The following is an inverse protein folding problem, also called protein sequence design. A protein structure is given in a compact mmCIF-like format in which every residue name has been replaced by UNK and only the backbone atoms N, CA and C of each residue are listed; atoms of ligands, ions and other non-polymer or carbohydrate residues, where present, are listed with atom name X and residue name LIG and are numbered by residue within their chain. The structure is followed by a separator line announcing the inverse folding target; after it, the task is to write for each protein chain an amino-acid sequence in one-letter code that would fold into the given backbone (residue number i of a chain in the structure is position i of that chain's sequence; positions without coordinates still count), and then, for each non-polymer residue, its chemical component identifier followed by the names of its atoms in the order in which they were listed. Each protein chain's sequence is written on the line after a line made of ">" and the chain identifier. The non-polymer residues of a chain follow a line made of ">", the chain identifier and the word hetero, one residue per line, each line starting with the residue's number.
data_IF_195406205883
#
_entry.id   IF_195406205883
#
_cell.length_a   1.000
_cell.length_b   1.000
_cell.length_c   1.000
_cell.angle_alpha   90.00
_cell.angle_beta   90.00
_cell.angle_gamma   90.00
#
_symmetry.space_group_name_H-M   'P 1'
#
loop_
_entity.id
_entity.type
_entity.pdbx_description
1 polymer ?
#
# COMPACT_ATOMS: atom_id res chain seq x y z
N UNK A 1 26.29 24.41 21.88
CA UNK A 1 26.30 25.68 21.43
C UNK A 1 27.76 26.01 22.32
N UNK A 2 28.71 26.90 21.23
CA UNK A 2 29.41 27.44 22.20
C UNK A 2 29.30 28.44 22.27
N UNK A 3 29.88 28.70 24.26
CA UNK A 3 29.60 30.15 24.64
C UNK A 3 30.95 30.44 25.12
N UNK A 4 31.85 30.18 24.53
CA UNK A 4 33.35 30.65 24.94
C UNK A 4 33.38 32.23 24.39
N UNK A 5 34.07 33.00 24.93
CA UNK A 5 34.26 34.26 24.62
C UNK A 5 34.69 34.24 23.45
N UNK A 6 34.46 34.94 22.10
CA UNK A 6 35.62 35.36 20.65
C UNK A 6 35.05 33.61 19.84
N UNK A 7 34.69 32.23 20.54
CA UNK A 7 34.11 31.49 19.37
C UNK A 7 32.70 31.12 19.46
N UNK A 8 31.85 32.24 19.81
CA UNK A 8 30.49 31.77 20.06
C UNK A 8 29.67 31.21 18.95
N UNK A 9 28.78 30.22 19.43
CA UNK A 9 27.90 29.45 17.86
C UNK A 9 27.43 30.39 17.55
N UNK A 10 27.11 30.98 16.21
CA UNK A 10 26.91 31.92 15.56
C UNK A 10 25.38 31.67 14.83
N UNK A 11 24.29 32.10 14.06
CA UNK A 11 23.59 31.49 13.10
C UNK A 11 24.19 31.01 11.44
N UNK A 12 24.88 31.19 11.38
CA UNK A 12 25.88 31.11 10.15
C UNK A 12 26.24 29.03 10.66
N UNK A 13 27.26 29.18 11.76
CA UNK A 13 27.44 27.66 12.48
C UNK A 13 26.52 27.02 12.77
N UNK A 14 25.52 27.58 13.39
CA UNK A 14 24.34 26.64 13.47
C UNK A 14 23.37 26.08 11.83
N UNK A 15 23.03 27.09 11.09
CA UNK A 15 22.72 26.17 9.91
C UNK A 15 23.95 25.58 8.79
N UNK A 16 25.05 25.38 9.14
CA UNK A 16 26.02 25.08 8.52
C UNK A 16 26.36 23.65 9.34
N UNK A 17 26.50 23.65 10.76
CA UNK A 17 25.91 22.11 11.43
C UNK A 17 24.94 21.36 10.71
N UNK A 18 23.44 22.15 10.67
CA UNK A 18 22.55 21.52 10.49
C UNK A 18 22.21 20.88 8.94
N UNK A 19 22.68 21.57 8.10
CA UNK A 19 22.89 21.15 6.70
C UNK A 19 24.07 20.03 6.07
N UNK A 20 25.04 20.47 6.94
CA UNK A 20 26.26 19.20 6.54
C UNK A 20 25.84 17.74 7.57
N UNK A 21 24.93 18.11 8.36
CA UNK A 21 24.71 16.87 9.16
C UNK A 21 24.04 16.04 8.84
N UNK A 22 24.30 14.53 7.79
CA UNK A 22 23.72 14.01 6.80
C UNK A 22 22.16 13.37 7.48
N UNK A 23 22.12 13.21 9.25
CA UNK A 23 20.80 13.07 10.02
C UNK A 23 20.00 13.98 10.29
N UNK A 24 20.40 15.36 10.41
CA UNK A 24 19.52 16.45 10.65
C UNK A 24 19.24 16.67 9.45
N UNK A 25 19.57 16.96 8.12
CA UNK A 25 19.25 17.48 6.75
C UNK A 25 17.90 16.67 6.07
N UNK A 26 17.97 15.22 6.62
CA UNK A 26 17.31 14.15 6.22
C UNK A 26 15.61 14.67 6.84
N UNK A 27 16.04 14.91 8.31
CA UNK A 27 15.15 15.23 8.81
C UNK A 27 14.49 16.69 8.90
N UNK A 28 15.33 17.70 8.54
CA UNK A 28 14.59 18.96 8.83
C UNK A 28 15.68 20.04 7.96
N UNK A 29 14.71 20.79 6.73
CA UNK A 29 15.64 21.79 6.64
C UNK A 29 15.87 23.05 7.46
N UNK A 30 16.76 23.72 7.59
CA UNK A 30 17.44 24.56 8.04
C UNK A 30 17.54 25.95 7.03
N UNK A 31 16.68 26.79 7.57
CA UNK A 31 16.78 28.80 6.70
C UNK A 31 17.50 30.06 7.75
N UNK A 32 18.04 30.44 7.63
CA UNK A 32 17.90 31.90 7.81
C UNK A 32 16.42 32.96 7.53
N UNK A 33 15.64 33.00 8.30
CA UNK A 33 14.52 33.59 7.76
C UNK A 33 14.33 35.22 7.54
N UNK A 34 15.28 35.75 8.90
CA UNK A 34 15.39 36.98 9.47
C UNK A 34 16.67 37.41 9.98
N UNK A 35 17.58 38.01 9.98
CA UNK A 35 18.57 38.52 10.58
C UNK A 35 20.13 38.58 10.32
N UNK A 36 21.07 38.13 11.16
CA UNK A 36 22.68 38.51 10.91
C UNK A 36 22.58 37.37 11.10
N UNK A 37 23.65 36.48 9.79
CA UNK A 37 24.01 35.44 9.85
C UNK A 37 25.74 35.42 10.83
N UNK A 38 26.22 36.30 11.45
CA UNK A 38 27.18 36.18 12.28
C UNK A 38 26.45 36.46 14.12
N UNK A 39 25.08 36.61 13.97
CA UNK A 39 24.50 36.60 15.26
C UNK A 39 24.39 36.06 15.75
N UNK A 40 24.63 35.87 17.40
CA UNK A 40 24.95 35.07 18.51
C UNK A 40 23.85 34.41 18.74
N UNK A 41 23.82 32.91 18.55
CA UNK A 41 23.03 31.95 18.78
C UNK A 41 22.61 31.95 19.97
N UNK A 42 23.73 31.07 21.03
CA UNK A 42 23.57 31.36 22.30
C UNK A 42 23.19 31.72 23.40
N UNK A 43 22.58 33.15 23.13
CA UNK A 43 22.15 33.98 24.39
C UNK A 43 20.74 33.87 24.23
N UNK A 44 20.58 33.49 23.32
CA UNK A 44 18.55 33.64 23.02
C UNK A 44 18.06 32.14 23.05
N UNK A 45 18.45 30.87 23.38
CA UNK A 45 17.80 29.79 23.37
C UNK A 45 17.97 29.24 24.79
N UNK A 46 16.78 28.98 25.56
CA UNK A 46 17.03 28.44 26.40
C UNK A 46 17.14 26.54 26.79
N UNK A 47 18.33 26.49 27.13
CA UNK A 47 19.11 25.36 27.51
C UNK A 47 18.21 24.29 27.90
N UNK A 48 17.47 23.08 27.06
CA UNK A 48 17.21 21.99 27.19
C UNK A 48 15.65 22.41 25.88
N UNK A 49 15.49 23.62 25.51
CA UNK A 49 14.54 23.80 25.20
C UNK A 49 14.41 22.54 23.85
N UNK A 50 13.44 21.83 23.64
CA UNK A 50 13.42 20.68 22.49
C UNK A 50 11.85 21.59 21.71
N UNK A 51 12.56 22.19 20.33
CA UNK A 51 11.58 22.93 19.84
C UNK A 51 10.34 22.11 19.22
N UNK A 52 9.20 21.79 19.07
CA UNK A 52 8.30 21.25 18.94
C UNK A 52 7.86 21.66 17.33
N UNK A 53 8.45 20.39 16.32
CA UNK A 53 8.29 21.19 15.14
C UNK A 53 6.47 20.69 14.87
N UNK A 54 5.88 21.61 14.40
CA UNK A 54 3.98 21.96 14.50
C UNK A 54 4.00 23.15 13.46
N UNK A 55 2.44 22.26 12.59
CA UNK A 55 1.84 22.97 11.17
C UNK A 55 2.99 22.27 10.12
N UNK A 56 3.51 21.03 10.06
CA UNK A 56 3.63 20.39 8.78
C UNK A 56 2.56 20.62 7.55
N UNK A 57 2.97 21.76 6.27
CA UNK A 57 2.09 21.56 5.42
C UNK A 57 0.64 22.55 5.75
N UNK A 58 1.12 23.34 6.74
CA UNK A 58 0.12 24.57 6.81
C UNK A 58 0.61 25.98 5.90
N UNK A 59 0.00 26.27 5.14
CA UNK A 59 0.18 27.75 4.85
C UNK A 59 0.58 28.77 5.91
N UNK A 60 2.02 29.49 5.48
CA UNK A 60 2.03 30.42 6.32
C UNK A 60 2.45 31.86 5.79
N UNK A 61 2.37 32.97 6.67
CA UNK A 61 2.86 34.31 6.10
C UNK A 61 3.56 34.45 7.85
N UNK A 62 4.70 35.40 7.80
CA UNK A 62 5.44 36.25 8.35
C UNK A 62 5.74 37.64 8.30
N UNK A 63 5.74 38.56 9.08
CA UNK A 63 5.93 39.67 8.70
C UNK A 63 6.20 40.15 10.21
N UNK A 64 6.99 41.46 9.77
CA UNK A 64 7.25 42.60 11.22
C UNK A 64 6.47 43.94 11.48
N UNK A 65 5.58 44.03 9.94
CA UNK A 65 4.68 45.33 10.35
C UNK A 65 5.60 46.28 10.56
N UNK A 66 6.47 46.34 8.95
CA UNK A 66 7.77 47.08 9.15
C UNK A 66 8.40 47.83 10.62
N UNK A 67 8.38 47.12 11.30
CA UNK A 67 8.97 47.16 12.59
C UNK A 67 10.61 47.01 13.08
N UNK A 68 11.35 46.37 11.83
CA UNK A 68 11.99 46.24 11.24
C UNK A 68 12.62 43.90 11.87
N UNK A 69 13.72 44.31 12.13
CA UNK A 69 14.16 42.95 12.21
C UNK A 69 14.14 42.61 13.28
N UNK A 70 13.76 42.95 14.65
CA UNK A 70 13.27 42.66 15.74
C UNK A 70 11.86 42.74 16.70
N UNK A 71 11.22 41.95 15.68
CA UNK A 71 10.02 41.68 15.97
C UNK A 71 9.68 40.68 14.60
N UNK A 72 8.91 39.66 15.23
CA UNK A 72 7.79 38.83 13.61
C UNK A 72 6.85 38.09 14.27
N UNK A 73 5.83 38.30 13.56
CA UNK A 73 4.74 38.09 14.15
C UNK A 73 4.77 36.56 12.57
N UNK A 74 4.26 35.34 12.84
CA UNK A 74 3.24 34.47 11.86
C UNK A 74 2.44 34.83 12.18
N UNK A 75 1.46 34.33 10.91
CA UNK A 75 -0.09 33.57 10.39
C UNK A 75 0.25 32.49 9.67
N UNK A 76 -0.34 31.50 10.87
CA UNK A 76 -0.75 29.83 10.10
C UNK A 76 -1.53 29.52 9.42
N UNK A 77 -2.33 29.02 8.62
CA UNK A 77 -3.02 28.38 8.13
C UNK A 77 -4.00 27.76 9.29
N UNK A 78 -5.67 27.21 9.67
CA UNK A 78 -5.97 26.78 10.32
C UNK A 78 -6.00 25.03 9.94
N UNK A 79 -6.33 25.13 8.32
CA UNK A 79 -6.19 23.97 7.62
C UNK A 79 -4.51 23.82 7.11
N UNK A 80 -5.13 22.28 6.79
CA UNK A 80 -3.43 22.02 5.85
C UNK A 80 -3.74 21.75 4.65
N UNK A 81 -2.52 21.73 3.52
CA UNK A 81 -2.95 21.46 2.23
C UNK A 81 -3.41 22.48 1.48
N UNK A 82 -3.26 22.13 0.42
CA UNK A 82 -3.90 23.77 -0.76
C UNK A 82 -4.85 24.72 -0.43
N UNK A 83 -5.67 24.14 0.61
CA UNK A 83 -6.88 24.80 1.48
C UNK A 83 -6.48 25.97 2.26
N UNK A 84 -5.31 25.63 2.77
CA UNK A 84 -4.72 26.65 3.48
C UNK A 84 -3.92 27.96 2.71
N UNK A 85 -3.79 28.19 1.88
CA UNK A 85 -3.43 28.81 0.92
C UNK A 85 -4.40 30.03 0.43
N UNK A 86 -3.29 31.15 -0.11
CA UNK A 86 -4.16 32.34 -0.61
C UNK A 86 -4.87 33.08 0.67
N UNK A 87 -5.06 32.66 1.49
CA UNK A 87 -5.95 33.37 2.92
C UNK A 87 -5.14 34.89 2.99
N UNK A 88 -5.86 36.09 2.71
CA UNK A 88 -5.39 36.93 3.43
C UNK A 88 -5.23 37.85 4.69
N UNK A 89 -4.67 38.83 4.99
CA UNK A 89 -4.49 39.55 6.21
C UNK A 89 -4.07 40.89 5.39
N UNK A 90 -5.69 41.32 5.49
CA UNK A 90 -5.93 43.02 5.20
C UNK A 90 -5.37 43.88 6.20
N UNK A 91 -4.15 44.41 6.34
CA UNK A 91 -3.71 45.30 7.56
C UNK A 91 -4.13 46.63 6.86
N UNK A 92 -5.21 47.37 7.84
CA UNK A 92 -5.28 48.77 7.73
C UNK A 92 -5.07 49.50 8.80
N UNK A 93 -5.03 50.98 9.11
CA UNK A 93 -4.73 51.51 10.18
C UNK A 93 -6.03 52.80 10.26
N UNK A 94 -6.29 53.25 11.88
CA UNK A 94 -7.45 54.00 12.22
C UNK A 94 -6.97 54.73 13.85
N UNK A 95 -6.84 56.02 13.34
CA UNK A 95 -6.80 56.54 14.60
C UNK A 95 -8.23 56.35 15.47
N UNK A 96 -8.16 55.92 16.68
CA UNK A 96 -9.72 55.57 17.23
C UNK A 96 -9.81 56.41 18.89
N UNK A 97 -8.53 57.46 18.77
CA UNK A 97 -8.79 58.44 19.68
C UNK A 97 -8.52 58.49 21.09
N UNK A 98 -8.30 57.58 21.68
CA UNK A 98 -7.65 56.96 22.90
C UNK A 98 -7.24 55.26 22.90
N UNK A 99 -7.32 54.98 23.57
CA UNK A 99 -7.27 53.15 24.31
C UNK A 99 -8.17 52.69 23.37
N UNK A 100 -8.08 51.88 22.25
CA UNK A 100 -8.45 50.71 21.71
C UNK A 100 -8.28 49.58 21.44
N UNK A 101 -8.24 48.59 21.30
CA UNK A 101 -7.90 47.52 20.97
C UNK A 101 -7.80 47.22 19.14
N UNK A 102 -7.36 46.21 18.23
CA UNK A 102 -7.52 46.67 17.28
C UNK A 102 -8.41 45.55 16.94
N UNK A 103 -8.73 45.99 15.33
CA UNK A 103 -10.84 45.31 15.23
C UNK A 103 -10.42 44.05 14.32
N UNK A 104 -10.84 43.26 14.72
CA UNK A 104 -10.34 42.04 13.87
C UNK A 104 -11.77 41.31 12.88
N UNK A 105 -11.84 41.46 11.73
CA UNK A 105 -13.37 41.01 10.86
C UNK A 105 -13.12 40.52 9.51
N UNK A 106 -13.74 39.20 9.14
CA UNK A 106 -13.59 38.19 8.58
C UNK A 106 -14.55 38.13 7.36
N UNK A 107 -14.27 38.40 6.36
CA UNK A 107 -15.01 38.35 4.90
C UNK A 107 -14.82 37.33 3.73
N UNK A 108 -14.80 35.94 3.85
CA UNK A 108 -14.67 34.92 2.80
C UNK A 108 -13.38 34.61 3.65
N UNK A 109 -12.60 34.66 2.81
CA UNK A 109 -11.07 34.47 3.19
C UNK A 109 -10.44 35.01 3.50
N UNK A 110 -10.26 36.68 3.94
CA UNK A 110 -9.66 37.89 4.19
C UNK A 110 -10.26 38.12 5.81
N UNK A 111 -9.56 38.25 5.95
CA UNK A 111 -9.35 39.18 7.85
C UNK A 111 -8.32 40.54 7.84
N UNK A 112 -9.56 41.02 7.72
CA UNK A 112 -9.20 42.90 7.93
C UNK A 112 -9.09 42.96 9.19
N UNK A 113 -7.33 43.49 9.25
CA UNK A 113 -7.19 43.83 10.65
C UNK A 113 -7.10 45.28 10.87
N UNK A 114 -7.60 46.22 11.58
CA UNK A 114 -7.33 47.44 11.49
C UNK A 114 -6.94 47.88 13.01
N UNK A 115 -5.49 48.16 13.04
CA UNK A 115 -4.69 48.41 14.06
C UNK A 115 -5.26 50.48 14.04
N UNK A 116 -5.30 50.28 15.93
CA UNK A 116 -4.88 51.76 16.21
C UNK A 116 -3.48 52.75 16.22
N UNK A 117 -4.36 53.69 15.67
CA UNK A 117 -2.68 54.39 15.42
C UNK A 117 -2.93 55.42 16.18
N UNK A 118 -3.27 55.70 16.87
CA UNK A 118 -3.47 56.64 18.25
C UNK A 118 -2.23 56.53 18.74
N UNK A 119 -2.11 58.35 18.92
CA UNK A 119 -0.18 58.57 19.70
C UNK A 119 -0.51 58.19 21.14
N UNK A 120 0.50 57.55 21.58
CA UNK A 120 0.50 56.70 23.13
C UNK A 120 -0.49 55.63 23.24
N UNK A 121 -1.11 54.88 22.25
CA UNK A 121 -2.20 53.80 22.77
C UNK A 121 -2.09 53.17 21.04
N UNK A 122 -1.36 52.99 20.32
CA UNK A 122 -1.01 52.40 18.74
C UNK A 122 -1.02 51.00 19.67
N UNK A 123 -1.34 50.09 18.34
CA UNK A 123 -1.55 49.04 18.49
C UNK A 123 -0.26 47.86 18.42
N UNK A 124 0.00 46.75 19.97
CA UNK A 124 0.86 46.64 19.80
C UNK A 124 1.16 45.11 19.02
N UNK A 125 2.49 44.58 18.71
CA UNK A 125 2.53 43.40 18.50
C UNK A 125 1.51 42.39 19.36
N UNK A 126 1.75 42.01 20.49
CA UNK A 126 0.77 40.99 21.18
C UNK A 126 -0.48 41.34 21.49
N UNK A 127 -1.21 42.09 21.20
CA UNK A 127 -2.68 42.94 20.70
C UNK A 127 -2.87 42.51 19.25
N UNK A 128 -2.02 42.45 18.53
CA UNK A 128 -2.63 42.10 16.84
C UNK A 128 -3.17 39.98 17.36
N UNK A 129 -1.45 39.59 18.21
CA UNK A 129 -2.09 38.01 18.57
C UNK A 129 -3.04 37.76 19.72
N UNK A 130 -3.12 38.19 20.19
CA UNK A 130 -4.79 38.24 21.09
C UNK A 130 -5.71 38.48 20.14
N UNK A 131 -6.27 39.58 19.26
CA UNK A 131 -6.76 40.12 19.11
C UNK A 131 -7.51 38.88 17.77
N UNK A 132 -6.42 38.39 17.06
CA UNK A 132 -6.70 37.27 16.16
C UNK A 132 -6.81 36.27 16.56
N UNK A 133 -6.74 35.88 17.99
CA UNK A 133 -7.02 34.71 18.40
C UNK A 133 -7.96 34.39 18.80
N UNK A 134 -8.33 35.80 19.75
CA UNK A 134 -9.37 36.13 20.22
C UNK A 134 -10.87 35.76 19.55
N UNK A 135 -10.55 36.20 17.78
CA UNK A 135 -11.77 36.20 16.85
C UNK A 135 -12.57 34.60 16.81
N UNK A 136 -13.15 34.31 16.95
CA UNK A 136 -13.64 32.63 16.18
C UNK A 136 -13.63 32.18 15.01
N UNK A 137 -14.61 33.64 14.09
CA UNK A 137 -14.89 33.32 12.44
C UNK A 137 -12.19 33.60 11.74
N UNK A 138 -11.87 34.38 13.01
CA UNK A 138 -10.68 34.55 11.89
C UNK A 138 -9.94 33.02 12.44
N UNK A 139 -9.47 32.89 13.85
CA UNK A 139 -9.55 31.56 14.66
C UNK A 139 -9.64 30.35 13.69
N UNK A 140 -11.10 30.15 12.96
CA UNK A 140 -11.19 29.07 12.34
C UNK A 140 -10.50 29.74 10.62
N UNK A 141 -9.76 30.22 10.75
CA UNK A 141 -9.03 30.44 9.34
C UNK A 141 -7.37 30.25 9.85
N UNK A 142 -6.80 31.27 10.85
CA UNK A 142 -5.47 31.03 10.90
C UNK A 142 -5.58 31.36 12.06
N UNK A 143 -4.00 30.95 13.23
CA UNK A 143 -3.45 31.40 14.16
C UNK A 143 -2.25 31.97 14.21
N UNK A 144 -2.16 33.10 14.73
CA UNK A 144 -1.33 33.94 15.13
C UNK A 144 -0.60 33.81 15.86
N UNK A 145 1.05 33.96 15.80
CA UNK A 145 2.21 34.05 16.93
C UNK A 145 2.97 34.99 16.90
N UNK A 146 3.25 35.05 17.73
CA UNK A 146 4.55 36.15 17.93
C UNK A 146 6.00 34.95 18.04
N UNK A 147 6.42 35.21 17.16
CA UNK A 147 8.00 34.29 16.96
C UNK A 147 9.05 34.84 17.96
N UNK A 148 9.26 36.19 18.28
CA UNK A 148 10.71 36.81 18.97
C UNK A 148 10.02 38.28 18.51
N UNK A 149 10.79 38.67 19.65
CA UNK A 149 10.80 40.16 19.94
C UNK A 149 9.64 40.33 20.95
N UNK A 150 9.37 41.69 21.42
CA UNK A 150 9.27 42.43 22.62
C UNK A 150 7.38 42.34 21.94
N UNK A 151 7.03 41.88 22.81
CA UNK A 151 5.10 41.89 22.53
C UNK A 151 4.51 43.56 22.80
N UNK A 152 5.59 44.37 23.47
CA UNK A 152 5.03 45.85 23.86
C UNK A 152 5.51 46.75 22.35
N UNK A 153 5.59 46.21 21.23
CA UNK A 153 6.51 46.60 20.26
C UNK A 153 5.15 47.06 19.35
N UNK A 154 5.17 48.27 19.49
CA UNK A 154 4.60 49.40 18.72
C UNK A 154 4.40 49.18 17.20
N UNK A 155 3.01 48.64 16.72
CA UNK A 155 3.02 48.12 15.24
C UNK A 155 2.11 49.34 14.43
N UNK A 156 1.09 50.01 15.41
CA UNK A 156 0.35 51.13 14.83
C UNK A 156 0.64 52.57 14.18
N UNK A 157 1.36 52.66 14.94
CA UNK A 157 2.61 53.81 14.55
C UNK A 157 3.49 53.89 12.73
N UNK A 158 3.06 52.22 12.37
CA UNK A 158 4.38 52.36 11.71
C UNK A 158 3.35 52.30 9.90
N UNK A 159 4.25 52.67 8.99
CA UNK A 159 3.65 52.54 7.53
C UNK A 159 3.51 51.85 7.33
N UNK A 160 2.40 50.87 6.50
CA UNK A 160 1.72 49.85 5.85
C UNK A 160 2.59 49.81 4.12
N UNK A 161 3.43 48.80 3.87
CA UNK A 161 3.87 49.09 2.68
C UNK A 161 3.65 47.40 2.09
N UNK A 162 3.38 46.28 2.80
CA UNK A 162 3.70 44.81 2.32
C UNK A 162 1.70 44.19 2.24
N UNK A 163 0.72 45.66 2.68
CA UNK A 163 -0.40 44.36 2.51
C UNK A 163 -1.69 44.67 1.23
N UNK A 164 -2.02 43.18 1.15
CA UNK A 164 -2.15 42.02 2.31
C UNK A 164 -1.22 41.39 2.50
N UNK A 165 -1.38 41.00 3.39
CA UNK A 165 -0.35 39.97 3.96
C UNK A 165 -0.77 38.18 3.14
N UNK A 166 -0.01 37.64 2.35
CA UNK A 166 -0.87 36.33 1.64
C UNK A 166 -0.09 34.96 2.35
N UNK A 167 -0.99 33.64 2.52
CA UNK A 167 -0.30 32.88 3.18
C UNK A 167 -0.42 31.95 1.84
N UNK A 168 0.98 31.31 2.30
CA UNK A 168 1.77 30.29 0.61
C UNK A 168 2.22 29.35 1.67
N UNK A 169 2.78 27.96 1.03
CA UNK A 169 3.90 27.41 1.61
C UNK A 169 3.36 26.26 1.74
N UNK A 170 1.93 26.04 1.84
CA UNK A 170 1.40 24.35 1.99
C UNK A 170 1.12 23.81 0.36
N UNK A 171 2.09 22.60 0.19
CA UNK A 171 2.11 21.72 -1.08
C UNK A 171 1.44 20.61 -1.28
N UNK A 172 1.13 20.19 -0.20
CA UNK A 172 0.76 18.82 -0.12
C UNK A 172 -0.78 18.96 -0.71
N UNK A 173 -1.40 17.71 -1.38
CA UNK A 173 -2.53 17.85 -2.43
C UNK A 173 -3.43 16.55 -1.23
N UNK A 174 -4.89 17.28 -1.18
CA UNK A 174 -5.40 16.20 0.01
C UNK A 174 -5.68 15.24 -0.69
N UNK A 175 -5.68 13.96 -0.47
CA UNK A 175 -7.05 12.82 -1.24
C UNK A 175 -7.67 12.44 -0.62
N UNK A 176 -9.05 12.68 -1.44
CA UNK A 176 -10.13 12.15 -0.71
C UNK A 176 -10.28 10.16 -0.80
N UNK A 177 -10.73 10.23 0.32
CA UNK A 177 -10.72 8.73 0.44
C UNK A 177 -12.06 8.19 -0.42
N UNK A 178 -12.11 7.36 -0.97
CA UNK A 178 -13.51 6.46 -1.95
C UNK A 178 -14.30 6.21 -0.54
N UNK A 179 -13.80 5.23 0.34
CA UNK A 179 -14.79 4.66 1.69
C UNK A 179 -13.89 5.34 2.67
N UNK A 180 -14.99 5.28 3.70
CA UNK A 180 -14.41 5.44 5.35
C UNK A 180 -15.53 4.95 5.87
N UNK A 181 -15.09 4.05 6.88
CA UNK A 181 -16.01 3.04 7.33
C UNK A 181 -15.29 2.87 8.65
N UNK A 182 -16.36 2.74 10.50
CA UNK A 182 -15.82 1.69 11.49
C UNK A 182 -16.07 0.68 11.17
N UNK A 183 -15.31 -0.30 11.55
CA UNK A 183 -15.27 -1.69 12.00
C UNK A 183 -16.16 -1.95 12.95
N UNK A 184 -16.63 -3.33 12.87
CA UNK A 184 -17.81 -3.65 13.77
C UNK A 184 -17.03 -3.46 15.32
N UNK A 185 -16.11 -3.96 15.88
CA UNK A 185 -15.48 -3.59 17.13
C UNK A 185 -15.75 -2.45 17.54
N UNK A 186 -15.54 -0.88 16.84
CA UNK A 186 -15.71 0.31 17.48
C UNK A 186 -14.70 0.93 17.20
N UNK A 187 -13.27 -0.13 16.74
CA UNK A 187 -12.27 0.20 17.70
C UNK A 187 -10.96 0.49 16.08
N UNK A 188 -11.53 0.35 14.92
CA UNK A 188 -10.77 0.45 13.60
C UNK A 188 -11.39 1.27 12.55
N UNK A 189 -10.72 2.03 12.27
CA UNK A 189 -11.98 2.71 11.26
C UNK A 189 -10.57 2.11 9.65
N UNK A 190 -11.42 1.78 8.71
CA UNK A 190 -11.37 1.29 7.21
C UNK A 190 -11.32 2.48 6.66
N UNK A 191 -10.16 2.92 5.73
CA UNK A 191 -10.43 3.58 4.31
C UNK A 191 -9.68 3.01 3.88
N UNK A 192 -10.73 3.26 2.45
CA UNK A 192 -10.15 2.74 1.27
C UNK A 192 -10.00 3.78 0.02
N UNK A 193 -9.21 3.79 -1.02
CA UNK A 193 -8.66 5.18 -2.24
C UNK A 193 -10.02 4.70 -2.65
N UNK A 194 -10.09 5.98 -3.66
CA UNK A 194 -10.78 6.07 -4.75
C UNK A 194 -10.30 5.05 -5.94
N UNK A 195 -9.22 5.36 -5.97
CA UNK A 195 -8.37 5.33 -6.88
C UNK A 195 -7.18 4.47 -6.58
N UNK A 196 -5.84 4.24 -7.42
CA UNK A 196 -4.43 3.80 -7.10
C UNK A 196 -3.93 4.90 -6.77
N UNK A 197 -3.11 4.82 -5.52
CA UNK A 197 -2.10 6.22 -5.06
C UNK A 197 -0.76 5.62 -6.07
N UNK A 198 -0.35 6.83 -7.01
CA UNK A 198 0.90 6.90 -7.48
C UNK A 198 2.33 6.11 -6.20
N UNK A 199 3.07 5.92 -6.43
CA UNK A 199 4.60 6.35 -6.28
C UNK A 199 4.91 7.66 -5.47
N UNK A 200 4.89 7.76 -4.46
CA UNK A 200 5.18 9.22 -3.42
C UNK A 200 5.30 8.87 -2.36
N UNK A 201 5.63 9.87 -1.75
CA UNK A 201 5.34 10.19 0.06
C UNK A 201 3.96 10.45 0.21
N UNK A 202 3.12 9.92 1.34
CA UNK A 202 2.05 10.38 2.03
C UNK A 202 1.82 10.26 3.36
N UNK A 203 1.04 11.15 3.56
CA UNK A 203 0.96 11.22 5.09
C UNK A 203 -0.67 11.22 5.37
N UNK A 204 -0.92 10.48 6.65
CA UNK A 204 -2.62 10.43 7.60
C UNK A 204 -2.32 11.38 7.98
N UNK A 205 -2.95 12.11 8.45
CA UNK A 205 -3.60 13.31 9.32
C UNK A 205 -4.29 13.16 10.08
N UNK A 206 -4.64 12.59 11.44
CA UNK A 206 -5.20 12.35 12.21
C UNK A 206 -5.50 13.83 13.18
N UNK A 207 -6.97 13.92 13.44
CA UNK A 207 -7.23 15.66 14.19
C UNK A 207 -7.54 15.59 15.42
N UNK A 208 -6.82 15.33 16.15
CA UNK A 208 -7.71 15.54 18.11
C UNK A 208 -7.46 16.28 18.44
N UNK A 209 -7.28 18.04 17.50
CA UNK A 209 -7.94 19.24 18.38
C UNK A 209 -8.74 19.86 16.73
N UNK A 210 -8.74 21.28 17.23
CA UNK A 210 -9.11 22.31 16.13
C UNK A 210 -10.48 22.25 16.12
N UNK A 211 -11.10 22.87 14.90
CA UNK A 211 -12.21 22.70 14.29
C UNK A 211 -13.08 21.47 14.24
N UNK A 212 -12.70 20.53 13.89
CA UNK A 212 -12.97 19.02 13.91
C UNK A 212 -12.16 18.10 14.05
N UNK A 213 -12.39 17.70 15.47
CA UNK A 213 -11.40 17.05 15.94
C UNK A 213 -11.75 15.09 15.46
N UNK A 214 -11.03 13.96 15.75
CA UNK A 214 -12.12 12.97 16.02
C UNK A 214 -12.58 13.03 17.12
N UNK A 215 -13.58 12.18 17.26
CA UNK A 215 -14.29 11.99 18.52
C UNK A 215 -14.79 10.68 18.35
N UNK A 216 -14.67 10.06 20.01
CA UNK A 216 -15.84 9.04 20.57
C UNK A 216 -16.84 9.10 20.53
N UNK A 217 -17.79 8.23 20.56
CA UNK A 217 -19.09 8.03 21.27
C UNK A 217 -19.85 8.82 22.26
N UNK A 218 -18.62 9.24 23.03
CA UNK A 218 -18.64 9.99 24.20
C UNK A 218 -18.42 11.22 24.17
N UNK A 219 -18.25 12.21 22.95
CA UNK A 219 -17.61 13.27 22.48
C UNK A 219 -16.32 13.77 22.68
N UNK A 220 -15.43 12.47 23.61
CA UNK A 220 -14.12 12.61 24.02
C UNK A 220 -13.35 13.04 22.44
N UNK A 221 -12.17 13.79 22.30
CA UNK A 221 -11.45 14.06 21.18
C UNK A 221 -10.51 12.73 21.49
N UNK A 222 -10.13 12.51 20.13
CA UNK A 222 -8.57 11.73 20.43
C UNK A 222 -7.65 12.31 20.48
N UNK A 223 -6.74 11.36 21.40
CA UNK A 223 -5.43 11.67 21.90
C UNK A 223 -5.60 12.41 22.79
N UNK A 224 -6.56 12.73 23.55
CA UNK A 224 -6.39 13.78 24.41
C UNK A 224 -6.88 15.16 24.23
N UNK A 225 -7.12 15.49 22.84
CA UNK A 225 -7.34 16.64 21.93
C UNK A 225 -5.63 17.30 21.55
N UNK A 226 -4.75 15.96 20.95
CA UNK A 226 -3.67 16.21 19.98
C UNK A 226 -3.94 15.71 19.06
N UNK A 227 -3.35 16.31 17.86
CA UNK A 227 -3.08 15.60 16.61
C UNK A 227 -2.17 14.42 16.38
N UNK A 228 -2.36 13.93 15.38
CA UNK A 228 -1.34 13.10 15.19
C UNK A 228 -0.87 12.08 13.61
N UNK A 229 0.12 12.28 13.22
CA UNK A 229 0.69 12.49 11.40
C UNK A 229 1.09 11.14 11.37
N UNK A 230 0.88 9.95 10.36
CA UNK A 230 1.62 9.18 10.22
C UNK A 230 2.07 9.17 8.87
N UNK A 231 2.95 9.06 8.46
CA UNK A 231 3.66 9.08 7.33
C UNK A 231 4.23 7.72 6.51
N UNK A 232 4.42 7.68 5.25
CA UNK A 232 4.40 6.41 4.56
C UNK A 232 5.21 6.77 3.05
N UNK A 233 5.78 6.01 2.54
CA UNK A 233 6.05 6.10 1.42
C UNK A 233 5.13 4.73 0.43
N UNK A 234 5.14 4.62 -0.34
CA UNK A 234 4.54 3.96 -1.43
C UNK A 234 5.37 3.83 -2.30
N UNK A 235 6.62 2.96 -2.64
CA UNK A 235 7.20 2.40 -3.34
C UNK A 235 7.05 1.42 -4.70
N UNK A 236 6.39 2.14 -5.89
CA UNK A 236 5.93 0.77 -6.70
C UNK A 236 7.01 0.82 -7.91
N UNK A 237 6.94 -0.67 -8.39
CA UNK A 237 7.77 -1.05 -9.62
C UNK A 237 7.37 -0.10 -10.66
N UNK A 238 8.31 -0.05 -11.63
CA UNK A 238 8.17 0.93 -12.74
C UNK A 238 7.17 -0.08 -13.69
N UNK A 239 6.47 0.67 -14.64
CA UNK A 239 5.15 0.13 -15.22
C UNK A 239 5.51 0.27 -16.53
N UNK A 240 5.36 -0.80 -17.67
CA UNK A 240 5.12 -0.70 -18.53
C UNK A 240 4.14 0.39 -19.65
N UNK A 241 4.41 1.15 -19.52
CA UNK A 241 3.40 1.84 -20.29
C UNK A 241 2.63 1.48 -22.06
N UNK A 242 3.85 1.36 -22.81
CA UNK A 242 3.58 1.07 -24.32
C UNK A 242 5.12 0.26 -24.73
N UNK A 243 4.50 -0.74 -25.73
CA UNK A 243 5.44 -1.72 -26.54
C UNK A 243 5.23 -0.90 -27.79
N UNK A 244 6.46 -0.69 -28.62
CA UNK A 244 6.18 -0.48 -29.91
C UNK A 244 7.07 -1.41 -30.81
N UNK A 245 6.47 -2.48 -31.36
CA UNK A 245 7.38 -3.41 -32.32
C UNK A 245 7.60 -2.56 -34.04
N UNK A 246 8.79 -2.70 -33.96
CA UNK A 246 9.04 -2.06 -35.52
C UNK A 246 8.80 -1.04 -35.84
N UNK A 247 9.24 0.10 -34.49
CA UNK A 247 9.17 1.39 -34.72
C UNK A 247 9.40 2.00 -35.99
N UNK A 248 8.83 3.30 -36.47
CA UNK A 248 9.04 3.73 -37.77
C UNK A 248 9.61 5.67 -36.99
N UNK A 249 10.58 5.96 -37.60
CA UNK A 249 11.15 7.19 -37.00
C UNK A 249 11.31 8.02 -38.52
N UNK A 250 11.21 9.14 -38.64
CA UNK A 250 12.00 9.95 -39.88
C UNK A 250 13.28 10.49 -39.61
N UNK A 251 14.15 10.06 -40.93
CA UNK A 251 15.55 10.10 -41.14
C UNK A 251 15.67 11.78 -41.23
N UNK A 252 16.89 11.80 -41.35
CA UNK A 252 17.20 13.35 -41.17
C UNK A 252 17.26 13.99 -42.76
N UNK A 253 16.97 13.37 -44.07
CA UNK A 253 15.86 13.83 -45.15
C UNK A 253 14.57 13.77 -45.38
N UNK A 254 14.07 13.41 -43.80
CA UNK A 254 12.23 13.07 -43.91
C UNK A 254 11.50 12.00 -44.17
N UNK A 255 12.55 11.25 -45.09
CA UNK A 255 11.70 9.43 -45.29
C UNK A 255 11.95 8.76 -44.14
N UNK A 256 10.62 8.29 -44.00
CA UNK A 256 10.49 6.90 -43.14
C UNK A 256 11.38 5.92 -43.04
N UNK A 257 11.56 5.25 -41.94
CA UNK A 257 12.21 4.21 -41.77
C UNK A 257 11.64 3.20 -40.51
N UNK A 258 11.45 1.82 -41.16
CA UNK A 258 11.34 1.14 -40.39
C UNK A 258 12.33 0.43 -39.64
N UNK A 259 12.34 0.34 -38.03
CA UNK A 259 13.14 -0.50 -37.94
C UNK A 259 13.00 -1.92 -37.25
N UNK A 260 12.97 -2.88 -38.52
CA UNK A 260 12.10 -4.19 -38.93
C UNK A 260 12.58 -6.04 -37.66
N UNK A 261 14.21 -4.99 -36.70
CA UNK A 261 14.57 -5.79 -35.80
C UNK A 261 14.26 -5.20 -34.44
N UNK A 262 13.61 -4.79 -34.28
CA UNK A 262 13.23 -3.70 -32.98
C UNK A 262 11.86 -3.52 -32.67
N UNK A 263 12.14 -3.92 -30.92
CA UNK A 263 10.86 -3.27 -30.07
C UNK A 263 11.12 -2.34 -29.17
N UNK A 264 9.99 -1.19 -29.24
CA UNK A 264 10.54 -0.16 -28.01
C UNK A 264 9.55 -0.42 -27.07
N UNK A 265 9.94 -0.25 -25.73
CA UNK A 265 9.40 -0.75 -24.17
C UNK A 265 9.75 0.90 -23.95
N UNK A 266 8.33 1.54 -23.06
CA UNK A 266 8.41 2.54 -22.54
C UNK A 266 8.14 2.38 -21.15
N UNK A 267 8.89 2.68 -20.43
CA UNK A 267 8.44 2.80 -18.36
C UNK A 267 7.58 4.24 -18.71
N UNK A 268 6.85 3.71 -17.18
CA UNK A 268 6.55 5.11 -16.81
C UNK A 268 7.48 6.39 -16.08
N UNK A 269 7.28 7.65 -16.17
CA UNK A 269 8.00 8.66 -15.50
C UNK A 269 8.11 8.91 -13.99
N UNK A 270 9.14 8.25 -13.32
CA UNK A 270 8.30 8.13 -11.77
C UNK A 270 10.34 8.82 -11.07
N UNK A 271 9.98 9.97 -11.45
CA UNK A 271 11.21 11.27 -10.94
C UNK A 271 10.88 11.59 -9.79
N UNK A 272 10.04 11.15 -9.11
CA UNK A 272 9.97 11.96 -7.46
C UNK A 272 10.82 11.12 -6.61
N UNK A 273 12.14 11.28 -6.51
CA UNK A 273 13.21 10.87 -5.45
C UNK A 273 13.67 9.84 -5.41
N UNK A 274 14.11 9.74 -6.68
CA UNK A 274 15.32 8.55 -7.13
C UNK A 274 14.88 6.75 -7.52
N UNK A 275 13.84 6.46 -7.30
CA UNK A 275 13.05 5.27 -7.90
C UNK A 275 13.00 5.40 -8.78
N UNK A 276 13.81 6.15 -9.90
CA UNK A 276 14.32 5.55 -11.39
C UNK A 276 14.50 4.19 -11.72
N UNK A 277 13.70 3.84 -12.95
CA UNK A 277 14.56 2.40 -13.14
C UNK A 277 16.19 2.31 -13.60
N UNK A 278 16.25 1.05 -13.08
CA UNK A 278 17.76 0.68 -12.87
C UNK A 278 18.60 0.94 -14.26
N UNK A 279 19.88 1.74 -14.41
CA UNK A 279 19.60 1.54 -16.12
C UNK A 279 20.51 0.31 -16.22
N UNK A 280 21.37 0.03 -15.17
CA UNK A 280 22.23 -1.46 -15.66
C UNK A 280 21.13 -2.84 -16.02
N UNK A 281 20.06 -2.77 -14.69
CA UNK A 281 19.47 -3.74 -15.39
C UNK A 281 18.01 -3.56 -16.62
N UNK A 282 17.63 -2.38 -16.78
CA UNK A 282 17.49 -2.08 -18.10
C UNK A 282 17.83 -2.13 -19.00
N UNK A 283 19.22 -2.14 -19.33
CA UNK A 283 20.09 -2.64 -20.46
C UNK A 283 19.95 -3.84 -20.24
N UNK A 284 20.27 -4.79 -19.32
CA UNK A 284 20.17 -6.23 -19.56
C UNK A 284 19.23 -7.12 -20.40
N UNK A 285 19.43 -7.14 -21.19
CA UNK A 285 18.88 -8.25 -22.50
C UNK A 285 18.25 -9.23 -21.57
N UNK A 286 18.48 -10.36 -20.30
CA UNK A 286 18.05 -11.37 -19.53
C UNK A 286 16.92 -11.30 -19.25
N UNK A 287 16.26 -9.57 -19.24
CA UNK A 287 15.41 -9.24 -18.56
C UNK A 287 13.92 -9.23 -19.52
N UNK A 288 14.29 -9.55 -20.58
CA UNK A 288 13.79 -9.34 -21.97
C UNK A 288 13.25 -10.63 -22.77
N UNK A 289 12.35 -11.35 -22.60
CA UNK A 289 12.37 -12.87 -23.26
C UNK A 289 10.76 -12.72 -24.21
N UNK A 290 11.31 -12.55 -25.92
CA UNK A 290 10.36 -12.81 -26.80
C UNK A 290 10.03 -14.20 -27.42
N UNK A 291 8.81 -14.62 -26.57
CA UNK A 291 8.23 -16.38 -27.10
C UNK A 291 7.77 -16.15 -28.03
N UNK A 292 8.69 -17.11 -28.93
CA UNK A 292 7.52 -17.74 -30.40
C UNK A 292 6.35 -18.56 -29.91
N UNK A 293 5.06 -17.85 -29.96
CA UNK A 293 3.67 -18.87 -29.39
C UNK A 293 3.37 -20.08 -30.06
N UNK A 294 3.66 -19.86 -31.41
CA UNK A 294 3.61 -21.09 -32.44
C UNK A 294 1.97 -21.56 -32.17
N UNK A 295 0.63 -20.81 -31.74
CA UNK A 295 -0.02 -20.46 -31.27
C UNK A 295 -0.64 -21.27 -30.08
N UNK A 296 0.51 -21.27 -29.17
CA UNK A 296 0.04 -21.90 -27.74
C UNK A 296 0.43 -20.99 -26.74
N UNK A 297 0.41 -20.79 -25.64
CA UNK A 297 0.52 -19.51 -24.38
C UNK A 297 1.64 -20.17 -23.67
N UNK A 298 2.17 -21.63 -23.58
CA UNK A 298 3.06 -22.93 -22.89
C UNK A 298 3.79 -21.72 -22.34
N UNK A 299 4.55 -22.39 -21.42
CA UNK A 299 6.19 -21.79 -20.77
C UNK A 299 6.76 -22.21 -21.40
N UNK A 300 6.66 -23.79 -21.97
CA UNK A 300 7.84 -23.98 -23.53
C UNK A 300 7.93 -23.58 -24.46
N UNK A 301 7.15 -22.48 -24.72
CA UNK A 301 7.21 -21.58 -26.12
C UNK A 301 8.97 -21.85 -26.44
N UNK A 302 9.47 -21.25 -27.37
CA UNK A 302 10.62 -20.66 -27.74
C UNK A 302 11.07 -19.64 -27.04
N UNK A 303 12.21 -19.32 -26.95
CA UNK A 303 12.47 -18.33 -25.91
C UNK A 303 13.52 -17.79 -26.54
N UNK A 304 13.56 -16.29 -27.29
CA UNK A 304 14.63 -15.48 -28.24
C UNK A 304 14.97 -14.34 -26.85
N UNK A 305 15.97 -14.06 -26.53
CA UNK A 305 16.53 -12.81 -26.54
C UNK A 305 17.06 -11.92 -27.53
N UNK A 306 17.16 -10.47 -26.85
CA UNK A 306 17.44 -9.74 -28.04
C UNK A 306 18.82 -9.58 -27.96
N UNK A 307 19.47 -9.38 -29.17
CA UNK A 307 20.83 -9.09 -29.09
C UNK A 307 21.97 -8.17 -28.29
N UNK A 308 21.00 -6.46 -28.05
CA UNK A 308 20.94 -5.96 -26.93
C UNK A 308 20.51 -5.02 -26.41
N UNK A 309 20.10 -4.50 -25.66
CA UNK A 309 18.84 -3.62 -25.31
C UNK A 309 20.34 -1.98 -24.59
N UNK A 310 19.59 -1.28 -25.34
CA UNK A 310 19.62 0.13 -25.04
C UNK A 310 18.76 0.85 -24.64
N UNK A 311 19.04 1.23 -23.10
CA UNK A 311 18.53 2.20 -22.84
C UNK A 311 18.50 3.63 -22.47
N UNK A 312 17.79 4.53 -22.49
CA UNK A 312 17.70 5.97 -22.73
C UNK A 312 16.82 6.80 -21.38
N UNK A 313 17.32 7.30 -20.57
CA UNK A 313 17.12 7.40 -19.36
C UNK A 313 16.68 8.96 -19.08
N UNK A 314 16.37 9.04 -20.25
CA UNK A 314 15.79 10.91 -20.60
C UNK A 314 14.44 10.39 -20.84
N UNK A 315 14.10 9.51 -21.51
CA UNK A 315 12.84 9.17 -22.32
C UNK A 315 11.99 7.92 -21.78
N UNK A 316 12.79 7.04 -21.16
CA UNK A 316 12.98 6.17 -20.16
C UNK A 316 12.00 4.77 -21.21
N UNK A 317 13.12 4.60 -22.18
CA UNK A 317 12.81 4.08 -23.68
C UNK A 317 13.88 2.45 -23.14
N UNK A 318 13.47 1.49 -23.75
CA UNK A 318 14.45 0.01 -23.42
C UNK A 318 14.40 0.20 -25.06
N UNK A 319 15.50 0.08 -26.02
CA UNK A 319 15.49 -0.23 -27.41
C UNK A 319 16.21 -1.43 -27.43
N UNK A 320 15.03 -2.70 -27.46
CA UNK A 320 15.38 -4.38 -27.57
C UNK A 320 16.03 -4.35 -29.35
N UNK A 321 16.85 -4.80 -29.40
CA UNK A 321 17.66 -4.92 -31.14
C UNK A 321 17.76 -6.62 -31.19
N UNK A 322 17.22 -7.17 -31.80
CA UNK A 322 17.30 -8.50 -32.23
C UNK A 322 17.99 -8.78 -33.48
N UNK A 323 18.52 -10.01 -33.12
CA UNK A 323 19.65 -10.64 -34.29
C UNK A 323 19.18 -10.49 -35.71
N UNK A 324 17.99 -10.38 -36.36
CA UNK A 324 17.22 -10.49 -37.38
C UNK A 324 16.05 -9.94 -37.11
N UNK A 325 15.06 -9.78 -38.20
CA UNK A 325 14.15 -8.54 -38.53
C UNK A 325 13.19 -9.80 -37.81
N UNK A 326 12.31 -8.88 -37.51
CA UNK A 326 11.15 -9.74 -36.27
C UNK A 326 10.01 -11.05 -36.82
N UNK A 327 10.10 -10.72 -37.93
CA UNK A 327 9.61 -11.74 -39.03
C UNK A 327 10.30 -13.34 -39.34
N UNK A 328 11.73 -12.43 -39.40
CA UNK A 328 12.98 -14.44 -39.94
C UNK A 328 12.59 -14.96 -38.19
N UNK A 329 12.39 -14.47 -36.96
CA UNK A 329 12.59 -14.54 -35.55
C UNK A 329 11.88 -15.61 -35.70
N UNK A 330 10.79 -16.36 -36.20
CA UNK A 330 9.97 -17.68 -36.58
C UNK A 330 10.35 -18.83 -37.40
N UNK A 331 12.00 -18.30 -37.45
CA UNK A 331 11.96 -19.12 -38.59
C UNK A 331 11.84 -19.52 -40.23
N UNK A 332 10.74 -18.92 -40.41
CA UNK A 332 9.58 -18.85 -41.89
C UNK A 332 9.57 -17.71 -42.25
N UNK A 333 10.27 -17.18 -42.91
CA UNK A 333 10.47 -15.81 -43.91
C UNK A 333 9.14 -15.62 -44.52
N UNK A 334 8.60 -16.15 -44.77
CA UNK A 334 7.20 -15.94 -45.57
C UNK A 334 5.71 -15.42 -44.90
N UNK A 335 5.20 -15.96 -43.35
CA UNK A 335 4.11 -15.91 -42.86
C UNK A 335 4.72 -15.25 -41.63
N UNK A 336 6.04 -15.10 -41.15
CA UNK A 336 6.15 -14.60 -39.49
C UNK A 336 5.70 -15.32 -38.87
N UNK A 337 5.56 -14.91 -37.33
CA UNK A 337 4.94 -15.37 -36.30
C UNK A 337 4.24 -14.77 -35.38
N UNK A 338 3.56 -15.20 -34.41
CA UNK A 338 2.99 -14.16 -33.17
C UNK A 338 3.88 -15.03 -31.90
N UNK A 339 4.31 -13.38 -31.50
CA UNK A 339 5.43 -13.29 -30.23
C UNK A 339 4.50 -12.38 -28.91
N UNK A 340 4.96 -13.54 -27.93
CA UNK A 340 4.38 -12.63 -26.56
C UNK A 340 5.93 -11.96 -25.94
N UNK A 341 5.92 -10.65 -25.78
CA UNK A 341 7.17 -10.23 -24.75
C UNK A 341 6.53 -10.17 -23.51
N UNK A 342 8.27 -10.67 -22.82
CA UNK A 342 7.50 -10.82 -21.28
C UNK A 342 9.23 -9.74 -20.63
N UNK A 343 8.98 -9.08 -20.11
CA UNK A 343 9.40 -8.13 -19.18
C UNK A 343 10.05 -8.14 -17.47
N UNK A 344 11.22 -8.14 -17.20
CA UNK A 344 10.95 -7.22 -15.91
C UNK A 344 12.14 -8.89 -15.20
N UNK A 345 12.33 -9.89 -15.76
CA UNK A 345 12.44 -11.19 -15.06
C UNK A 345 13.19 -11.60 -16.02
N UNK A 346 14.36 -12.29 -15.28
CA UNK A 346 15.44 -13.32 -15.84
C UNK A 346 15.42 -14.40 -15.00
N UNK A 347 14.01 -15.44 -14.56
CA UNK A 347 13.99 -16.54 -14.67
C UNK A 347 14.10 -17.35 -15.43
N UNK A 348 14.37 -18.94 -15.08
CA UNK A 348 14.52 -19.57 -15.49
C UNK A 348 12.97 -20.10 -16.07
N UNK A 349 12.67 -20.76 -17.17
CA UNK A 349 11.24 -21.57 -17.17
C UNK A 349 11.42 -22.74 -16.13
N UNK A 350 10.34 -22.73 -14.94
CA UNK A 350 9.99 -23.82 -14.28
C UNK A 350 10.11 -25.03 -14.82
N UNK A 351 11.55 -26.51 -14.42
CA UNK A 351 11.09 -27.64 -14.69
C UNK A 351 9.64 -28.51 -14.53
N UNK A 352 9.72 -29.34 -15.43
CA UNK A 352 8.69 -30.34 -15.40
C UNK A 352 8.34 -30.64 -14.00
N UNK A 353 7.45 -30.83 -13.38
CA UNK A 353 6.98 -31.58 -12.24
C UNK A 353 7.41 -33.08 -12.04
N UNK A 354 7.99 -33.09 -10.84
CA UNK A 354 8.59 -34.39 -10.11
C UNK A 354 7.03 -35.23 -10.01
N UNK A 355 6.96 -36.40 -10.09
CA UNK A 355 6.09 -37.52 -9.34
C UNK A 355 6.81 -37.94 -8.58
N UNK A 356 6.30 -37.90 -7.50
CA UNK A 356 6.79 -38.40 -6.41
C UNK A 356 5.76 -39.41 -5.49
N UNK A 357 5.98 -41.29 -5.71
CA UNK A 357 5.13 -41.64 -5.07
C UNK A 357 5.40 -42.54 -4.10
N UNK A 358 5.18 -42.62 -2.91
CA UNK A 358 5.42 -42.83 -1.46
C UNK A 358 5.38 -44.10 -1.58
N UNK A 359 6.92 -45.02 -1.53
CA UNK A 359 7.00 -46.33 -1.03
C UNK A 359 5.92 -47.18 -0.08
N UNK A 360 5.88 -46.41 1.06
CA UNK A 360 4.84 -46.98 1.94
C UNK A 360 4.05 -45.67 2.21
N UNK A 361 2.97 -46.32 3.26
CA UNK A 361 1.70 -45.07 3.89
C UNK A 361 2.29 -44.05 4.64
N UNK A 362 2.23 -42.85 4.43
CA UNK A 362 3.05 -41.59 5.38
C UNK A 362 2.08 -42.04 6.66
N UNK A 363 2.74 -42.00 8.27
CA UNK A 363 2.21 -42.24 9.19
C UNK A 363 1.22 -41.08 9.87
N UNK A 364 0.49 -41.57 10.76
CA UNK A 364 -0.30 -40.67 11.00
C UNK A 364 -0.20 -39.61 12.24
N UNK A 365 1.39 -39.41 12.71
CA UNK A 365 1.32 -38.05 13.00
C UNK A 365 3.02 -37.55 12.53
N UNK A 366 3.63 -36.01 13.06
CA UNK A 366 4.96 -35.79 12.56
C UNK A 366 5.81 -36.60 12.14
N UNK A 367 6.30 -37.40 13.91
CA UNK A 367 6.88 -38.15 13.88
C UNK A 367 7.49 -39.46 12.78
N UNK A 368 6.07 -39.45 12.26
CA UNK A 368 5.84 -40.82 11.00
C UNK A 368 4.94 -40.38 10.15
N UNK A 369 5.55 -39.09 9.43
CA UNK A 369 5.12 -38.22 8.15
C UNK A 369 6.37 -39.14 7.23
N UNK A 370 6.00 -39.05 5.90
CA UNK A 370 6.76 -38.81 5.06
C UNK A 370 7.82 -37.36 5.34
N UNK A 371 9.02 -37.87 5.13
CA UNK A 371 10.37 -36.63 4.88
C UNK A 371 10.07 -36.65 3.40
N UNK A 372 9.71 -35.55 2.88
CA UNK A 372 9.83 -34.82 1.57
C UNK A 372 10.92 -34.43 1.46
N UNK A 373 12.23 -33.81 1.95
CA UNK A 373 12.78 -32.83 1.77
C UNK A 373 14.41 -34.43 1.80
N UNK A 374 14.06 -35.73 2.29
CA UNK A 374 14.90 -36.48 2.38
C UNK A 374 14.57 -37.55 0.95
N UNK A 375 13.46 -37.14 0.04
CA UNK A 375 13.11 -37.64 -0.77
C UNK A 375 12.79 -37.03 -2.70
N UNK A 376 12.91 -35.23 -1.79
CA UNK A 376 13.41 -34.39 -2.89
C UNK A 376 13.96 -33.11 -2.36
N UNK A 377 14.84 -33.00 -3.28
CA UNK A 377 15.53 -31.69 -3.15
C UNK A 377 15.25 -31.01 -3.92
N UNK A 378 14.52 -29.67 -3.82
CA UNK A 378 14.11 -28.92 -4.63
C UNK A 378 15.64 -28.10 -4.93
N UNK A 379 16.17 -28.07 -6.52
CA UNK A 379 17.20 -27.26 -7.17
C UNK A 379 16.30 -25.74 -7.43
N UNK A 380 17.61 -24.36 -6.88
CA UNK A 380 16.98 -23.12 -6.77
C UNK A 380 16.69 -22.83 -7.89
N UNK A 381 17.20 -23.29 -9.06
CA UNK A 381 17.24 -22.83 -10.41
C UNK A 381 17.46 -23.87 -11.28
N UNK A 382 16.23 -24.65 -12.33
CA UNK A 382 14.94 -23.87 -12.51
C UNK A 382 14.29 -23.98 -11.27
N UNK A 383 12.99 -23.35 -10.76
CA UNK A 383 12.12 -23.55 -10.14
C UNK A 383 11.62 -25.05 -10.26
N UNK A 384 10.93 -25.54 -9.33
CA UNK A 384 10.71 -27.62 -9.84
C UNK A 384 9.45 -27.22 -8.74
N UNK A 385 8.54 -28.02 -9.31
CA UNK A 385 7.02 -28.15 -8.57
C UNK A 385 7.40 -30.01 -7.99
N UNK A 386 7.18 -30.69 -7.41
CA UNK A 386 6.90 -32.21 -6.92
C UNK A 386 4.88 -32.26 -7.03
N UNK A 387 4.73 -33.40 -7.34
CA UNK A 387 3.06 -34.03 -7.29
C UNK A 387 3.12 -35.26 -6.58
N UNK A 388 2.59 -35.62 -5.36
CA UNK A 388 2.32 -36.51 -4.54
C UNK A 388 1.24 -36.80 -4.87
N UNK A 389 1.19 -37.64 -5.05
CA UNK A 389 -0.27 -39.09 -5.45
C UNK A 389 -0.46 -40.44 -4.70
N UNK A 390 -1.20 -40.70 -4.07
CA UNK A 390 -1.48 -41.95 -3.34
C UNK A 390 -3.14 -41.68 -3.39
N UNK A 391 -3.16 -42.83 -3.10
CA UNK A 391 -4.93 -43.61 -3.02
C UNK A 391 -5.16 -44.39 -1.14
N UNK A 392 -5.88 -44.05 -0.94
CA UNK A 392 -6.49 -44.78 0.08
C UNK A 392 -7.10 -45.84 -0.57
N UNK A 393 -6.28 -47.23 0.06
CA UNK A 393 -7.01 -48.55 -0.60
C UNK A 393 -6.98 -49.37 0.76
N UNK A 394 -8.29 -49.85 1.09
CA UNK A 394 -8.63 -50.96 1.56
C UNK A 394 -7.67 -52.29 1.51
N UNK A 395 -6.48 -52.33 1.76
CA UNK A 395 -5.11 -53.40 1.69
C UNK A 395 -6.09 -55.43 2.46
N UNK A 396 -6.90 -54.77 3.71
CA UNK A 396 -7.23 -56.08 4.15
C UNK A 396 -8.70 -55.94 4.17
N UNK A 397 -9.41 -57.27 3.63
CA UNK A 397 -11.05 -56.92 3.48
C UNK A 397 -11.45 -57.58 4.95
N UNK A 398 -12.22 -56.45 5.37
CA UNK A 398 -13.14 -56.81 6.19
C UNK A 398 -14.78 -57.23 6.02
N UNK A 399 -14.23 -58.47 6.32
CA UNK A 399 -15.51 -59.39 5.87
C UNK A 399 -16.60 -59.23 7.10
N UNK A 400 -18.17 -59.20 6.75
CA UNK A 400 -19.46 -59.41 7.68
C UNK A 400 -19.70 -60.55 7.31
N UNK A 401 -19.91 -61.00 8.53
CA UNK A 401 -21.24 -62.14 8.49
C UNK A 401 -22.22 -61.82 8.43
N UNK A 402 -23.22 -62.33 7.32
CA UNK A 402 -24.97 -61.98 6.74
C UNK A 402 -25.46 -62.32 8.44
N UNK A 403 -26.55 -61.85 8.08
CA UNK A 403 -27.43 -61.79 9.34
C UNK A 403 -28.15 -62.60 8.94
N UNK A 404 -28.06 -63.85 10.00
CA UNK A 404 -28.93 -64.55 9.96
C UNK A 404 -27.92 -66.16 9.41
N UNK A 405 -26.75 -66.23 9.42
CA UNK A 405 -25.64 -67.32 8.84
C UNK A 405 -25.88 -68.33 9.98
N UNK A 406 -25.21 -69.28 9.23
CA UNK A 406 -25.17 -70.38 10.02
C UNK A 406 -24.35 -70.26 11.42
N UNK A 407 -22.96 -69.03 11.18
CA UNK A 407 -22.07 -68.73 12.33
C UNK A 407 -22.03 -67.44 13.27
N UNK A 408 -23.24 -67.30 12.97
CA UNK A 408 -23.89 -66.00 13.42
C UNK A 408 -23.43 -65.81 15.08
N UNK A 409 -22.99 -65.32 16.08
CA UNK A 409 -23.17 -65.01 17.09
C UNK A 409 -24.34 -65.26 17.65
N UNK A 410 -25.59 -66.04 18.41
CA UNK A 410 -26.30 -66.62 18.75
C UNK A 410 -27.67 -66.83 17.98
N UNK A 411 -26.82 -67.72 16.92
CA UNK A 411 -27.69 -68.89 16.15
C UNK A 411 -27.95 -70.00 17.17
N UNK A 412 -29.33 -70.34 16.55
CA UNK A 412 -30.26 -71.15 17.26
C UNK A 412 -29.46 -72.31 17.03
N UNK A 413 -28.83 -73.47 17.11
CA UNK A 413 -28.23 -74.99 16.80
C UNK A 413 -29.46 -76.10 16.74
N UNK A 414 -30.45 -76.36 15.38
CA UNK A 414 -31.25 -77.02 15.69
C UNK A 414 -30.82 -77.87 14.31
N UNK A 415 -30.30 -79.29 14.86
CA UNK A 415 -29.82 -80.13 13.77
C UNK A 415 -30.69 -80.51 12.65
N UNK A 416 -30.16 -80.45 11.60
CA UNK A 416 -31.03 -80.81 10.05
C UNK A 416 -31.77 -80.07 9.54
N UNK A 417 -32.23 -78.45 10.13
CA UNK A 417 -33.48 -77.56 9.01
C UNK A 417 -33.51 -76.33 9.34
N UNK A 418 -32.95 -75.42 10.14
CA UNK A 418 -32.32 -74.32 9.48
C UNK A 418 -30.97 -73.60 9.38
N UNK A 419 -30.90 -73.88 7.52
CA UNK A 419 -30.04 -73.07 7.66
C UNK A 419 -30.36 -71.89 6.81
N UNK A 420 -30.78 -70.46 7.34
CA UNK A 420 -31.11 -69.34 6.16
C UNK A 420 -30.31 -68.58 5.73
N UNK A 421 -29.01 -68.74 6.07
CA UNK A 421 -28.22 -68.19 4.70
C UNK A 421 -27.30 -68.90 4.68
N UNK A 422 -26.93 -69.86 3.57
CA UNK A 422 -25.96 -70.73 3.41
C UNK A 422 -24.41 -70.21 3.33
N UNK A 423 -23.69 -70.16 4.18
CA UNK A 423 -22.53 -69.29 3.73
C UNK A 423 -22.19 -68.88 5.22
N UNK A 424 -20.73 -68.60 4.76
CA UNK A 424 -20.00 -67.14 5.74
C UNK A 424 -19.90 -65.81 5.58
N UNK A 425 -18.58 -65.20 6.56
CA UNK A 425 -18.75 -63.57 6.21
C UNK A 425 -19.20 -63.71 4.07
N UNK A 426 -19.08 -62.42 3.81
CA UNK A 426 -19.66 -61.68 2.43
C UNK A 426 -17.97 -61.66 2.25
N UNK A 427 -17.81 -62.78 1.20
CA UNK A 427 -16.87 -62.62 0.20
C UNK A 427 -16.28 -61.91 -1.49
N UNK A 428 -17.25 -61.03 -1.37
CA UNK A 428 -17.19 -60.32 -2.61
C UNK A 428 -17.41 -58.32 -1.92
N UNK A 429 -16.60 -57.67 -2.91
CA UNK A 429 -16.37 -56.37 -2.79
C UNK A 429 -17.95 -55.86 -3.33
N UNK A 430 -19.10 -55.06 -3.03
CA UNK A 430 -20.53 -54.37 -3.14
C UNK A 430 -21.40 -55.11 -2.61
N UNK A 431 -22.94 -55.28 -3.23
CA UNK A 431 -24.05 -55.40 -2.37
C UNK A 431 -24.29 -57.21 -2.64
N UNK A 432 -23.93 -57.91 -1.87
CA UNK A 432 -24.07 -59.60 -2.19
C UNK A 432 -25.71 -59.31 -1.55
N UNK A 433 -26.48 -59.93 -2.84
CA UNK A 433 -27.70 -60.28 -3.21
C UNK A 433 -28.44 -61.52 -2.69
N UNK A 434 -29.09 -62.09 -1.74
CA UNK A 434 -29.43 -63.70 -1.58
C UNK A 434 -31.00 -63.89 -1.60
N UNK A 435 -30.98 -64.25 -2.81
CA UNK A 435 -32.81 -64.16 -3.12
C UNK A 435 -33.22 -65.15 -2.04
N UNK A 436 -34.30 -64.74 -1.52
CA UNK A 436 -35.35 -65.67 -0.34
C UNK A 436 -36.87 -66.43 -1.28
N UNK A 437 -36.85 -67.57 -1.02
CA UNK A 437 -38.24 -67.95 -1.96
C UNK A 437 -38.94 -68.35 -0.97
N UNK A 438 -40.68 -67.57 -0.96
CA UNK A 438 -41.42 -67.56 -0.50
C UNK A 438 -42.71 -68.66 -0.88
N UNK A 439 -42.64 -69.83 -0.89
CA UNK A 439 -43.36 -70.18 -2.04
C UNK A 439 -44.56 -70.50 -0.86
N UNK A 440 -46.14 -70.69 -1.60
CA UNK A 440 -46.83 -70.80 -0.86
C UNK A 440 -47.16 -71.92 -0.73
N UNK A 441 -46.95 -72.95 -0.82
CA UNK A 441 -46.28 -74.61 -1.00
C UNK A 441 -45.04 -74.82 -0.59
N UNK A 442 -44.36 -75.21 0.72
CA UNK A 442 -42.96 -75.58 0.48
C UNK A 442 -42.69 -77.13 0.84
N UNK A 443 -43.56 -77.84 0.74
CA UNK A 443 -43.36 -79.29 0.46
C UNK A 443 -44.56 -80.05 1.06
N UNK A 444 -44.22 -81.31 1.54
CA UNK A 444 -45.06 -82.65 1.79
C UNK A 444 -44.75 -82.87 3.49
N UNK A 445 -45.66 -82.89 4.19
CA UNK A 445 -45.36 -83.53 5.43
C UNK A 445 -45.24 -85.74 5.42
N UNK A 446 -44.88 -86.48 6.27
CA UNK A 446 -44.98 -87.72 6.08
C UNK A 446 -46.09 -88.46 6.37
N UNK A 447 -47.28 -87.73 6.18
CA UNK A 447 -48.79 -88.50 5.54
C UNK A 447 -48.76 -87.73 4.37
N UNK A 448 -48.06 -87.53 3.53
CA UNK A 448 -48.05 -86.90 1.99
C UNK A 448 -49.13 -85.69 2.31
N UNK A 449 -49.37 -84.78 2.84
CA UNK A 449 -50.36 -83.48 3.59
C UNK A 449 -49.65 -82.56 2.59
N UNK A 450 -50.12 -81.43 1.93
CA UNK A 450 -49.66 -80.31 1.27
C UNK A 450 -49.08 -79.49 2.81
N UNK A 451 -47.65 -79.00 2.58
CA UNK A 451 -47.58 -77.98 3.79
C UNK A 451 -47.15 -76.27 2.61
N UNK A 452 -48.29 -75.37 3.66
CA UNK A 452 -48.22 -73.97 3.52
C UNK A 452 -47.57 -73.13 3.86
N UNK A 453 -46.87 -72.56 3.99
CA UNK A 453 -45.91 -71.31 3.88
C UNK A 453 -47.58 -69.97 5.12
N UNK A 454 -47.60 -69.73 5.98
CA UNK A 454 -48.10 -68.82 6.77
C UNK A 454 -47.74 -67.40 6.38
N UNK A 455 -46.64 -66.98 5.91
CA UNK A 455 -46.30 -65.76 5.43
C UNK A 455 -47.44 -65.05 4.45
N UNK A 456 -47.66 -63.80 4.77
CA UNK A 456 -48.45 -63.10 4.33
C UNK A 456 -47.91 -62.10 3.10
N UNK A 457 -48.96 -62.10 2.25
CA UNK A 457 -48.10 -61.08 1.26
C UNK A 457 -47.29 -59.64 2.05
N UNK A 458 -48.25 -58.80 2.69
CA UNK A 458 -47.39 -57.94 3.79
C UNK A 458 -45.94 -58.31 4.59
N UNK A 459 -45.45 -59.46 4.63
CA UNK A 459 -44.70 -59.94 5.28
C UNK A 459 -43.55 -60.97 4.23
N UNK A 460 -43.85 -61.06 3.07
CA UNK A 460 -42.75 -60.90 1.92
C UNK A 460 -42.26 -59.55 1.53
#
# INVERSE_FOLDING_TARGET
>A
MNTNSGNETTASDLLTSMTNSAAASSLVTTSLELGNLLARVDQNVSVGAVPLLTNANHAKVSSSFNAGSNVQLSFTAAQTGLAGNGIQIAVTKVDRGGPATPRVTVSGRTINLELNSHLGNETTAQEVVTAVNGNATARALVTARLNFGSGLTKLGNRTLTFSPLRLAGANDVVIQPGHLELAENGREVIFRFADNLPDDRYRIDILGAGANPLLDENGLPFNGGRDQSVEFRLDLAPRVEAVVPQPITRTSTGALQQARNQIVVYFNHDHLQGDTLDPVKASDPSFYKLYLTKGTVRNTDDTLIPASVSFDATTETATLTFANDLQQLAGNTATGGTFRLRIGTDEAIPAVPVTLTPQNDPGSSFDTALDLAANWSPNADPSQSIVISSSIANANPYLLDFPGASDEPGHREIPSVQDHVPGGADDRPGITTIPYNFRLEYGFDSRNNVLLNSITENQK
#
